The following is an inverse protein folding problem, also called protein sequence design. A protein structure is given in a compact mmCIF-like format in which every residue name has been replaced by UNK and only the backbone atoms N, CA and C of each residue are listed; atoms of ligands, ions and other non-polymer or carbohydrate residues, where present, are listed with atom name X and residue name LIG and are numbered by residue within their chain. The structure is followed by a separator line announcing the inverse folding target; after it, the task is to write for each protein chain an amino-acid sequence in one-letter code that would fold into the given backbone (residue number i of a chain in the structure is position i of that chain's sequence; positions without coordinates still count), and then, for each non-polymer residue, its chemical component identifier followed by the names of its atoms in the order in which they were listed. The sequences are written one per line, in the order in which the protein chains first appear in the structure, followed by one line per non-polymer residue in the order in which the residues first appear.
data_IF_010013029199
#
_entry.id   IF_010013029199
#
_cell.length_a   1.000
_cell.length_b   1.000
_cell.length_c   1.000
_cell.angle_alpha   90.00
_cell.angle_beta   90.00
_cell.angle_gamma   90.00
#
_symmetry.space_group_name_H-M   'P 1'
#
loop_
_entity.id
_entity.type
_entity.pdbx_description
1 polymer ?
#
# COMPACT_ATOMS: atom_id res chain seq x y z
N UNK A 1 -10.15 17.23 -6.97
CA UNK A 1 -8.82 16.02 -7.96
C UNK A 1 -9.76 15.08 -9.29
N UNK A 2 -9.44 15.34 -10.24
CA UNK A 2 -9.44 14.81 -11.63
C UNK A 2 -9.00 13.57 -11.42
N UNK A 3 -9.80 11.82 -11.63
CA UNK A 3 -8.96 10.93 -12.49
C UNK A 3 -8.68 10.68 -13.59
N UNK A 4 -7.37 10.87 -13.58
CA UNK A 4 -7.02 11.18 -15.23
C UNK A 4 -6.22 9.59 -16.01
N UNK A 5 -5.92 8.33 -14.54
CA UNK A 5 -5.34 7.20 -15.34
C UNK A 5 -5.80 6.30 -14.57
N UNK A 6 -7.12 5.96 -13.72
CA UNK A 6 -7.75 5.19 -13.46
C UNK A 6 -9.24 5.40 -14.02
N UNK A 7 -9.99 4.47 -14.54
CA UNK A 7 -11.25 4.60 -14.77
C UNK A 7 -12.13 4.32 -14.01
N UNK A 8 -13.70 5.06 -13.98
CA UNK A 8 -14.25 4.45 -13.17
C UNK A 8 -14.76 2.95 -13.12
N UNK A 9 -14.19 1.93 -12.31
CA UNK A 9 -14.81 0.78 -12.80
C UNK A 9 -15.27 -0.49 -11.08
N UNK A 10 -15.96 -1.21 -11.36
CA UNK A 10 -16.57 -2.20 -10.20
C UNK A 10 -15.03 -2.46 -9.45
N UNK A 11 -14.63 -2.41 -8.32
CA UNK A 11 -13.95 -2.49 -7.19
C UNK A 11 -14.47 -3.18 -6.18
N UNK A 12 -15.54 -3.89 -6.15
CA UNK A 12 -16.70 -4.51 -4.99
C UNK A 12 -15.70 -5.77 -4.53
N UNK A 13 -14.64 -6.54 -5.49
CA UNK A 13 -14.01 -7.78 -5.18
C UNK A 13 -12.68 -6.93 -3.99
N UNK A 14 -12.32 -6.02 -4.44
CA UNK A 14 -11.21 -5.73 -3.45
C UNK A 14 -12.01 -5.33 -2.14
N UNK A 15 -13.06 -5.49 -1.70
CA UNK A 15 -13.26 -5.32 -0.66
C UNK A 15 -13.20 -5.72 0.95
N UNK A 16 -12.68 -4.89 1.61
CA UNK A 16 -11.34 -5.90 2.95
C UNK A 16 -13.14 -6.20 3.33
N UNK A 17 -12.58 -7.56 4.34
CA UNK A 17 -13.21 -8.42 4.77
C UNK A 17 -14.09 -9.63 3.64
N UNK A 18 -13.81 -9.38 2.46
CA UNK A 18 -14.56 -10.48 1.60
C UNK A 18 -12.80 -11.32 0.96
N UNK A 19 -12.41 -11.11 0.27
CA UNK A 19 -11.31 -12.05 -0.23
C UNK A 19 -9.90 -11.43 0.94
N UNK A 20 -9.86 -10.31 0.49
CA UNK A 20 -8.47 -9.28 1.19
C UNK A 20 -8.97 -9.50 2.94
N UNK A 21 -8.42 -10.04 3.59
CA UNK A 21 -8.14 -9.48 5.04
C UNK A 21 -8.63 -8.20 5.61
N UNK A 22 -9.13 -8.51 6.25
CA UNK A 22 -9.51 -7.13 7.25
C UNK A 22 -8.80 -6.81 8.23
N UNK A 23 -8.26 -5.23 8.65
CA UNK A 23 -7.92 -5.15 10.21
C UNK A 23 -9.33 -4.73 10.80
N UNK A 24 -9.28 -4.97 11.77
CA UNK A 24 -10.56 -4.28 12.88
C UNK A 24 -11.07 -2.70 12.73
N UNK A 25 -9.89 -1.53 12.72
CA UNK A 25 -9.74 -0.74 13.03
C UNK A 25 -9.66 0.58 12.02
N UNK A 26 -8.84 -0.17 10.87
CA UNK A 26 -9.02 1.33 9.75
C UNK A 26 -9.66 0.90 8.66
N UNK A 27 -10.52 2.03 8.15
CA UNK A 27 -11.24 1.95 6.99
C UNK A 27 -9.93 1.94 5.72
N UNK A 28 -10.55 1.04 4.83
CA UNK A 28 -9.60 0.47 3.98
C UNK A 28 -9.62 1.97 2.82
N UNK A 29 -8.03 2.38 2.71
CA UNK A 29 -8.20 3.14 1.33
C UNK A 29 -8.61 2.71 -0.37
N UNK A 30 -9.47 4.01 -0.43
CA UNK A 30 -9.96 3.50 -1.70
C UNK A 30 -9.31 3.19 -3.16
N UNK A 31 -9.67 1.81 -3.40
CA UNK A 31 -9.22 1.07 -4.72
C UNK A 31 -8.65 2.40 -5.82
N UNK A 32 -9.15 3.02 -6.08
CA UNK A 32 -9.24 3.76 -7.68
C UNK A 32 -8.57 5.33 -7.54
N UNK A 33 -8.89 5.16 -5.87
CA UNK A 33 -7.58 6.76 -5.61
C UNK A 33 -6.11 5.78 -5.53
N UNK A 34 -6.21 4.45 -5.12
CA UNK A 34 -4.47 3.92 -4.67
C UNK A 34 -4.02 3.96 -6.11
N UNK A 35 -5.05 3.25 -6.89
CA UNK A 35 -4.35 3.34 -8.45
C UNK A 35 -4.10 4.80 -8.97
N UNK A 36 -4.91 5.50 -8.90
CA UNK A 36 -4.73 6.69 -9.53
C UNK A 36 -3.23 7.34 -9.52
N UNK A 37 -3.10 7.42 -7.79
CA UNK A 37 -2.06 7.67 -6.82
C UNK A 37 -0.49 6.99 -7.99
N UNK A 38 -0.68 5.58 -7.79
CA UNK A 38 0.29 4.89 -8.30
C UNK A 38 0.62 5.15 -9.64
N UNK A 39 -0.59 5.29 -10.56
CA UNK A 39 -0.46 5.40 -11.98
C UNK A 39 0.37 6.63 -11.88
N UNK A 40 0.05 8.07 -11.42
CA UNK A 40 0.39 9.07 -11.44
C UNK A 40 2.06 8.94 -11.16
N UNK A 41 2.80 8.36 -10.46
CA UNK A 41 4.07 7.83 -9.71
C UNK A 41 4.88 7.56 -11.28
N UNK A 42 3.92 6.38 -12.05
CA UNK A 42 4.45 5.98 -13.10
C UNK A 42 4.69 6.74 -14.03
N UNK A 43 4.45 8.28 -14.47
CA UNK A 43 4.37 9.66 -15.17
C UNK A 43 5.72 9.43 -14.75
N UNK A 44 6.27 10.14 -13.91
CA UNK A 44 7.49 10.51 -13.15
C UNK A 44 8.87 9.36 -13.08
N UNK A 45 8.37 8.37 -13.38
CA UNK A 45 9.58 7.10 -13.21
C UNK A 45 10.04 6.98 -14.49
N UNK A 46 11.16 6.97 -14.99
CA UNK A 46 11.70 6.75 -16.33
C UNK A 46 11.53 5.11 -16.49
N UNK A 47 12.18 3.92 -15.97
CA UNK A 47 11.68 2.83 -15.85
C UNK A 47 10.75 2.41 -15.78
N UNK A 48 9.62 1.62 -15.62
CA UNK A 48 8.02 1.30 -15.60
C UNK A 48 7.68 -0.14 -15.29
N UNK A 49 8.52 -1.20 -15.59
CA UNK A 49 9.00 -2.20 -15.55
C UNK A 49 9.62 -2.93 -14.36
N UNK A 50 9.17 -4.69 -14.10
CA UNK A 50 9.80 -5.16 -12.57
C UNK A 50 10.45 -4.05 -11.47
N UNK A 51 9.29 -3.32 -11.03
CA UNK A 51 9.03 -2.35 -10.21
C UNK A 51 9.58 -2.72 -8.27
N UNK A 52 10.22 -2.44 -7.38
CA UNK A 52 9.94 -2.50 -6.32
C UNK A 52 9.31 -1.53 -5.55
N UNK A 53 8.02 -1.92 -5.06
CA UNK A 53 7.11 -0.74 -4.45
C UNK A 53 6.69 -1.09 -2.79
N UNK A 54 7.25 -0.15 -2.07
CA UNK A 54 7.33 -0.15 -0.82
C UNK A 54 6.43 0.56 0.17
N UNK A 55 5.89 0.32 1.16
CA UNK A 55 4.87 1.10 1.82
C UNK A 55 5.44 1.22 3.18
N UNK A 56 6.51 1.93 3.59
CA UNK A 56 6.40 2.35 5.33
C UNK A 56 5.49 2.05 6.48
N UNK A 57 4.38 1.87 6.39
CA UNK A 57 3.09 2.39 7.18
C UNK A 57 2.46 1.76 6.79
N UNK A 58 2.75 0.26 6.30
CA UNK A 58 1.48 -0.40 5.62
C UNK A 58 0.11 -1.27 6.00
N UNK A 59 0.29 -0.80 7.47
CA UNK A 59 -0.76 -1.48 8.24
C UNK A 59 -0.80 -3.15 8.24
N UNK A 60 -2.18 -3.44 7.58
CA UNK A 60 -2.09 -4.63 6.95
C UNK A 60 -2.09 -4.99 5.61
N UNK A 61 -1.62 -4.21 5.24
CA UNK A 61 -1.05 -4.55 3.47
C UNK A 61 -1.87 -4.57 2.52
N UNK A 62 -3.32 -3.81 2.58
CA UNK A 62 -4.19 -3.62 1.78
C UNK A 62 -3.60 -2.51 0.37
N UNK A 63 -3.50 -1.93 0.51
CA UNK A 63 -2.76 -0.84 -0.09
C UNK A 63 -2.24 -1.67 -1.40
N UNK A 64 -1.02 -1.92 -1.17
CA UNK A 64 0.20 -2.83 -1.75
C UNK A 64 -0.50 -4.20 -2.31
N UNK A 65 -1.20 -4.50 -1.99
CA UNK A 65 -1.72 -5.73 -2.22
C UNK A 65 -3.09 -5.39 -3.21
N UNK A 66 -3.70 -4.46 -3.47
CA UNK A 66 -4.55 -4.22 -4.44
C UNK A 66 -4.15 -3.38 -5.58
N UNK A 67 -2.77 -2.97 -5.35
CA UNK A 67 -2.06 -2.08 -6.54
C UNK A 67 -0.93 -3.39 -7.12
N UNK A 68 -0.69 -4.47 -6.19
CA UNK A 68 0.20 -5.19 -6.99
C UNK A 68 -0.91 -6.26 -7.65
N UNK A 69 -2.59 -6.28 -7.36
CA UNK A 69 -3.19 -6.79 -8.26
C UNK A 69 -3.70 -6.72 -9.68
N UNK A 70 -3.46 -4.78 -9.54
CA UNK A 70 -4.12 -3.86 -10.43
C UNK A 70 -2.63 -3.93 -11.53
N UNK A 71 -1.57 -3.93 -11.28
CA UNK A 71 -0.39 -3.37 -11.90
C UNK A 71 0.96 -4.55 -11.69
N UNK A 72 0.58 -5.21 -13.03
CA UNK A 72 1.48 -6.60 -13.65
C UNK A 72 3.51 -5.72 -13.03
N UNK A 73 3.46 -4.91 -13.46
CA UNK A 73 4.54 -3.73 -13.44
C UNK A 73 5.39 -4.22 -12.06
N UNK A 74 4.78 -4.21 -11.23
CA UNK A 74 5.04 -4.63 -9.22
C UNK A 74 5.33 -6.18 -9.26
N UNK A 75 6.68 -6.18 -9.30
CA UNK A 75 7.88 -7.23 -9.09
C UNK A 75 7.95 -7.71 -8.07
N UNK A 76 8.31 -6.66 -6.88
CA UNK A 76 8.68 -6.86 -5.40
C UNK A 76 7.80 -5.94 -4.61
N UNK A 77 6.75 -6.47 -3.70
CA UNK A 77 6.34 -5.70 -2.54
C UNK A 77 7.04 -6.06 -1.75
N UNK A 78 6.80 -4.48 -0.66
CA UNK A 78 7.52 -4.63 0.63
C UNK A 78 6.57 -4.04 1.24
N UNK A 79 6.21 -4.40 2.28
CA UNK A 79 5.47 -4.06 3.62
C UNK A 79 6.67 -3.50 4.91
N UNK A 80 6.32 -2.76 5.56
CA UNK A 80 6.59 -2.37 7.07
C UNK A 80 5.44 -1.69 7.80
N UNK A 81 5.89 -2.05 9.12
CA UNK A 81 4.93 -1.40 9.99
C UNK A 81 5.49 -1.54 11.49
N UNK A 82 5.52 -0.49 12.30
CA UNK A 82 5.73 -0.88 13.86
C UNK A 82 4.71 -1.82 14.49
N UNK A 83 3.75 -1.82 13.89
CA UNK A 83 2.60 -2.94 14.67
C UNK A 83 2.41 -4.26 14.18
N UNK A 84 3.53 -5.09 14.82
CA UNK A 84 3.68 -6.88 14.40
C UNK A 84 2.50 -7.56 14.05
N UNK A 85 1.08 -7.02 14.87
CA UNK A 85 -0.08 -8.01 14.51
C UNK A 85 -1.03 -7.56 13.15
N UNK A 86 -0.37 -6.80 12.32
CA UNK A 86 -0.50 -5.78 11.12
C UNK A 86 -0.20 -6.42 10.30
N UNK A 87 1.63 -6.19 10.59
CA UNK A 87 2.27 -7.76 9.52
C UNK A 87 2.04 -8.66 9.53
N UNK A 88 1.23 -9.30 10.64
CA UNK A 88 0.62 -10.84 10.16
C UNK A 88 -0.92 -10.81 9.25
N UNK A 89 -1.08 -9.97 9.16
CA UNK A 89 -2.00 -9.52 8.22
C UNK A 89 -1.77 -9.02 6.91
N UNK A 90 -0.63 -8.35 6.82
CA UNK A 90 0.19 -8.05 5.91
C UNK A 90 0.62 -8.84 5.02
N UNK A 91 1.03 -9.87 5.66
CA UNK A 91 2.17 -11.14 5.12
C UNK A 91 0.32 -12.14 4.83
N UNK A 92 -0.84 -12.52 5.15
CA UNK A 92 -1.51 -12.49 4.37
C UNK A 92 -2.29 -12.61 3.48
N UNK A 93 -2.29 -10.83 3.57
CA UNK A 93 -2.67 -10.17 2.43
C UNK A 93 -1.80 -10.31 1.12
N UNK A 94 -0.48 -10.42 1.51
CA UNK A 94 0.41 -10.81 0.26
C UNK A 94 0.47 -12.45 -0.11
N UNK A 95 0.48 -13.30 0.49
CA UNK A 95 0.24 -14.64 -0.04
C UNK A 95 -0.49 -14.65 -1.10
N UNK A 96 -2.02 -13.49 -0.88
CA UNK A 96 -3.16 -13.75 -1.42
C UNK A 96 -2.84 -13.51 -3.53
N UNK A 97 -1.71 -13.20 -3.45
CA UNK A 97 -1.19 -12.90 -5.25
C UNK A 97 -0.72 -14.25 -5.42
N UNK A 98 -0.04 -14.95 -4.74
CA UNK A 98 0.40 -16.86 -4.93
C UNK A 98 -0.98 -17.49 -4.90
N UNK A 99 -1.06 -19.08 -6.26
CA UNK A 99 -1.82 -19.75 -6.30
C UNK A 99 -2.32 -20.16 -4.96
N UNK A 100 -1.25 -20.27 -3.95
CA UNK A 100 -1.34 -21.33 -3.13
C UNK A 100 -2.13 -20.47 -2.10
N UNK A 101 -1.85 -19.03 -1.73
CA UNK A 101 -2.61 -18.16 -0.95
C UNK A 101 -3.73 -18.19 -1.08
N UNK A 102 -4.11 -18.44 -2.74
CA UNK A 102 -4.87 -17.97 -2.73
C UNK A 102 -6.29 -19.28 -2.54
N UNK A 103 -5.08 -20.25 -2.95
CA UNK A 103 -5.95 -21.75 -2.24
C UNK A 103 -6.12 -21.68 -0.93
N UNK A 104 -5.79 -21.36 -0.03
CA UNK A 104 -5.55 -21.29 0.67
C UNK A 104 -6.92 -20.48 1.74
N UNK A 105 -6.99 -19.42 1.08
CA UNK A 105 -8.30 -18.25 1.28
C UNK A 105 -9.48 -18.90 0.92
N UNK A 106 -9.23 -19.92 -0.29
CA UNK A 106 -10.46 -20.35 -0.60
C UNK A 106 -11.10 -21.12 0.10
N UNK A 107 -10.08 -22.21 0.62
CA UNK A 107 -11.07 -22.81 2.05
C UNK A 107 -11.36 -22.51 3.38
N UNK A 108 -10.43 -21.12 3.29
CA UNK A 108 -11.21 -20.55 4.97
C UNK A 108 -12.75 -20.08 4.64
N UNK A 109 -12.51 -19.47 2.88
CA UNK A 109 -14.16 -19.04 2.63
C UNK A 109 -15.39 -20.13 3.08
N UNK A 110 -14.89 -21.21 2.35
CA UNK A 110 -15.43 -22.29 2.21
C UNK A 110 -16.35 -23.13 3.75
N UNK A 111 -15.15 -22.91 4.57
CA UNK A 111 -15.65 -23.69 5.64
C UNK A 111 -16.18 -22.19 6.60
N UNK A 112 -16.17 -21.42 6.46
CA UNK A 112 -16.95 -20.26 7.28
C UNK A 112 -18.41 -19.87 6.39
N UNK A 113 -18.50 -20.31 4.99
CA UNK A 113 -19.72 -20.87 4.44
C UNK A 113 -20.67 -21.48 5.05
N UNK A 114 -19.78 -22.92 5.20
CA UNK A 114 -20.59 -23.81 5.65
C UNK A 114 -20.80 -23.89 7.40
N UNK A 115 -19.70 -23.25 8.22
CA UNK A 115 -20.47 -22.70 9.30
C UNK A 115 -21.31 -21.88 9.90
N UNK A 116 -21.56 -20.77 8.51
CA UNK A 116 -22.68 -19.97 9.07
C UNK A 116 -23.29 -19.54 8.48
N UNK A 117 -23.68 -20.05 7.07
CA UNK A 117 -24.37 -20.10 6.15
C UNK A 117 -24.64 -18.64 5.57
N UNK A 118 -23.88 -17.87 5.90
CA UNK A 118 -24.26 -16.05 5.47
C UNK A 118 -23.76 -16.10 3.73
N UNK A 119 -24.21 -15.45 3.39
CA UNK A 119 -24.59 -14.71 2.00
C UNK A 119 -23.16 -14.26 1.56
N UNK A 120 -22.63 -13.15 2.77
CA UNK A 120 -21.46 -12.65 2.89
C UNK A 120 -20.66 -13.69 2.07
N UNK A 121 -20.26 -14.88 3.04
CA UNK A 121 -19.32 -16.41 2.38
C UNK A 121 -19.42 -16.47 1.00
N UNK A 122 -20.15 -16.67 0.56
CA UNK A 122 -20.61 -17.15 -0.84
C UNK A 122 -20.36 -16.09 -1.81
N UNK A 123 -21.01 -14.57 -1.47
CA UNK A 123 -20.05 -13.51 -2.42
C UNK A 123 -18.59 -13.28 -2.24
N UNK A 124 -17.94 -13.51 -1.14
CA UNK A 124 -16.82 -13.86 -0.99
C UNK A 124 -16.18 -14.66 -1.87
N UNK A 125 -16.41 -15.60 -1.86
CA UNK A 125 -16.63 -16.97 -2.96
C UNK A 125 -16.42 -16.39 -4.41
N UNK A 126 -17.18 -15.85 -4.52
CA UNK A 126 -17.33 -15.03 -6.36
C UNK A 126 -16.26 -14.15 -6.47
N UNK A 127 -16.24 -13.35 -5.93
CA UNK A 127 -15.15 -12.30 -5.92
C UNK A 127 -13.56 -13.31 -5.30
N UNK A 128 -13.30 -14.21 -5.13
CA UNK A 128 -12.22 -14.44 -5.21
C UNK A 128 -11.80 -15.80 -6.71
N UNK A 129 -12.97 -15.75 -7.07
CA UNK A 129 -12.99 -16.25 -8.58
C UNK A 129 -12.36 -15.33 -9.42
N UNK A 130 -13.14 -14.16 -9.71
CA UNK A 130 -12.63 -13.01 -10.28
C UNK A 130 -11.35 -12.68 -9.82
N UNK A 131 -10.66 -12.80 -8.75
CA UNK A 131 -9.33 -11.89 -7.83
C UNK A 131 -8.46 -13.31 -8.61
N UNK A 132 -8.66 -13.97 -8.88
CA UNK A 132 -7.98 -15.52 -9.52
C UNK A 132 -7.53 -15.51 -10.44
N UNK A 133 -7.48 -14.51 -11.27
CA UNK A 133 -7.37 -13.86 -12.67
C UNK A 133 -5.94 -13.09 -13.12
N UNK A 134 -5.90 -12.42 -11.08
CA UNK A 134 -4.97 -11.66 -11.05
C UNK A 134 -4.04 -11.49 -10.08
N UNK A 135 -4.00 -13.34 -10.41
CA UNK A 135 -2.86 -14.07 -9.15
C UNK A 135 -1.45 -13.63 -10.04
N UNK A 136 -0.63 -13.23 -9.39
CA UNK A 136 0.97 -13.58 -10.40
C UNK A 136 1.23 -15.27 -10.47
N UNK A 137 2.35 -15.42 -11.38
CA UNK A 137 3.38 -16.19 -12.22
C UNK A 137 4.23 -15.51 -12.23
N UNK A 138 5.08 -16.51 -12.21
CA UNK A 138 6.72 -16.20 -12.46
C UNK A 138 7.58 -15.01 -10.87
N UNK A 139 8.67 -14.53 -11.62
CA UNK A 139 9.31 -13.42 -10.57
C UNK A 139 8.79 -12.67 -9.80
N UNK A 140 7.56 -12.43 -9.01
CA UNK A 140 6.78 -11.83 -7.97
C UNK A 140 7.38 -12.12 -6.90
N UNK A 141 8.07 -11.38 -5.95
CA UNK A 141 8.71 -11.14 -4.64
C UNK A 141 7.44 -10.26 -3.68
N UNK A 142 7.40 -11.01 -2.41
CA UNK A 142 7.26 -9.72 -1.22
C UNK A 142 7.71 -10.00 0.22
N UNK A 143 7.68 -9.31 0.89
CA UNK A 143 8.20 -9.39 2.39
C UNK A 143 7.90 -8.41 3.27
N UNK A 144 7.46 -8.80 4.41
CA UNK A 144 7.42 -7.81 5.07
C UNK A 144 7.85 -7.60 6.60
N UNK A 145 8.63 -6.53 7.24
CA UNK A 145 9.49 -6.03 8.26
C UNK A 145 9.12 -5.42 9.46
N UNK A 146 9.21 -5.48 10.57
CA UNK A 146 9.26 -4.64 12.10
C UNK A 146 9.89 -3.23 11.51
N UNK A 147 9.20 -2.26 11.38
CA UNK A 147 9.94 -1.11 11.53
C UNK A 147 9.39 -0.06 12.13
N UNK A 148 10.01 1.44 12.60
CA UNK A 148 9.69 2.40 12.90
C UNK A 148 9.98 3.35 11.97
N UNK A 149 9.19 4.01 10.96
CA UNK A 149 9.53 4.73 10.03
C UNK A 149 10.16 6.05 10.07
N UNK A 150 10.16 6.16 11.45
CA UNK A 150 11.00 7.85 11.72
C UNK A 150 12.67 7.51 12.28
N UNK A 151 12.92 6.37 11.64
CA UNK A 151 14.07 5.77 12.87
C UNK A 151 14.88 5.18 11.22
N UNK A 152 16.29 5.25 11.41
CA UNK A 152 17.24 4.60 10.17
C UNK A 152 15.98 2.82 10.56
N UNK A 153 15.97 3.08 9.09
CA UNK A 153 15.87 1.21 8.20
C UNK A 153 17.28 0.99 8.16
N UNK A 154 17.12 -0.72 8.44
CA UNK A 154 18.43 -1.31 8.36
C UNK A 154 18.41 -2.13 7.64
N UNK A 155 17.16 -2.43 6.94
CA UNK A 155 16.78 -3.00 5.39
C UNK A 155 17.77 -2.59 4.33
N UNK A 156 18.40 -3.79 3.47
CA UNK A 156 18.55 -3.12 2.26
C UNK A 156 17.84 -3.29 1.27
N UNK A 157 17.22 -2.14 0.95
CA UNK A 157 16.37 -1.81 0.40
C UNK A 157 16.02 -0.57 -0.87
N UNK A 158 16.22 -0.71 -2.39
CA UNK A 158 16.39 -0.03 -3.02
C UNK A 158 14.98 0.45 -3.87
N UNK A 159 13.45 0.91 -3.36
CA UNK A 159 12.60 0.98 -4.03
C UNK A 159 12.38 2.06 -5.09
N UNK A 160 11.77 1.13 -6.12
CA UNK A 160 11.17 2.32 -7.33
C UNK A 160 10.11 3.13 -6.67
N UNK A 161 9.23 3.00 -6.31
CA UNK A 161 8.01 3.52 -5.69
C UNK A 161 8.19 3.53 -4.30
N UNK A 162 8.51 4.70 -4.04
CA UNK A 162 7.64 4.38 -1.95
C UNK A 162 5.86 5.20 -2.21
N UNK A 163 5.44 4.25 -1.54
CA UNK A 163 3.83 4.56 -1.90
C UNK A 163 2.88 4.62 -0.22
N UNK A 164 2.72 5.58 0.64
CA UNK A 164 1.69 5.43 1.80
C UNK A 164 1.18 6.38 2.36
N UNK A 165 -0.17 6.08 3.15
CA UNK A 165 -1.57 6.88 3.22
C UNK A 165 -0.90 6.73 5.19
N UNK A 166 -0.68 7.64 5.33
CA UNK A 166 0.26 7.83 6.64
C UNK A 166 -0.91 7.97 7.78
N UNK A 167 -0.64 7.17 8.88
CA UNK A 167 -1.89 7.79 10.25
C UNK A 167 -1.82 9.18 10.32
N UNK A 168 -3.11 9.61 10.78
CA UNK A 168 -4.16 11.18 10.80
C UNK A 168 -4.72 11.06 11.84
N UNK A 169 -4.61 11.87 12.10
CA UNK A 169 -6.18 11.92 13.40
C UNK A 169 -6.04 11.60 14.58
N UNK A 170 -6.69 11.73 15.12
CA UNK A 170 -6.76 10.88 16.70
C UNK A 170 -6.58 9.49 17.28
N UNK A 171 -6.26 8.51 15.45
CA UNK A 171 -6.33 7.12 15.96
C UNK A 171 -4.76 7.20 15.81
N UNK A 172 -4.27 7.70 15.48
CA UNK A 172 -2.34 7.58 16.21
C UNK A 172 -2.57 8.72 16.50
N UNK A 173 -1.65 9.02 17.69
CA UNK A 173 -1.05 9.99 18.25
C UNK A 173 0.86 9.97 17.96
N UNK A 174 0.89 11.08 16.56
CA UNK A 174 2.17 11.05 16.35
C UNK A 174 3.04 12.07 17.51
N UNK A 175 2.49 12.14 19.07
CA UNK A 175 2.59 13.13 20.19
C UNK A 175 4.29 12.77 20.96
N UNK A 176 4.90 13.93 20.81
CA UNK A 176 5.89 14.16 21.97
C UNK A 176 7.40 14.25 21.21
N UNK A 177 7.32 13.80 20.08
CA UNK A 177 8.66 14.36 19.54
C UNK A 177 9.17 16.19 19.31
N UNK A 178 10.19 16.45 19.75
CA UNK A 178 11.09 17.53 19.41
C UNK A 178 11.33 17.85 17.57
N UNK A 179 11.35 16.99 16.92
CA UNK A 179 10.91 17.14 15.07
C UNK A 179 9.65 16.53 14.70
N UNK A 180 8.88 16.83 14.19
CA UNK A 180 8.01 16.21 13.51
C UNK A 180 7.71 14.64 12.85
N UNK A 181 7.46 14.06 13.10
CA UNK A 181 7.45 12.48 12.80
C UNK A 181 7.39 12.80 11.71
N UNK A 182 6.81 13.08 11.00
CA UNK A 182 6.86 13.38 9.33
C UNK A 182 8.26 13.60 8.73
N UNK A 183 8.67 14.50 9.24
CA UNK A 183 9.46 15.15 8.55
C UNK A 183 10.92 13.96 9.15
N UNK A 184 10.88 13.07 10.04
CA UNK A 184 11.90 12.29 10.14
C UNK A 184 11.76 11.38 9.00
N UNK A 185 10.23 11.02 8.32
CA UNK A 185 9.94 9.76 8.01
C UNK A 185 10.40 10.21 6.50
N UNK A 186 10.39 11.59 5.96
CA UNK A 186 10.83 11.82 4.89
C UNK A 186 12.44 11.80 4.74
N UNK A 187 13.37 11.84 5.83
CA UNK A 187 14.82 11.67 5.96
C UNK A 187 14.95 10.53 5.56
N UNK A 188 14.34 9.76 6.55
CA UNK A 188 14.71 8.19 6.40
C UNK A 188 14.57 7.51 5.34
N UNK A 189 13.25 7.72 4.52
CA UNK A 189 13.46 7.43 2.99
C UNK A 189 14.07 8.23 2.17
N UNK A 190 14.68 9.42 2.67
CA UNK A 190 15.77 9.53 1.38
C UNK A 190 16.65 8.76 1.49
N UNK A 191 17.36 8.24 2.59
CA UNK A 191 18.51 7.63 2.74
C UNK A 191 18.68 6.36 1.83
N UNK A 192 17.25 5.58 2.12
CA UNK A 192 17.26 4.30 1.22
C UNK A 192 16.80 4.75 -0.36
N UNK A 193 16.53 5.68 -0.34
CA UNK A 193 16.52 5.78 -2.04
C UNK A 193 17.46 6.38 -2.66
N UNK A 194 17.26 6.52 -4.62
CA UNK A 194 18.26 6.51 -5.47
C UNK A 194 17.46 7.48 -6.05
N UNK A 195 17.89 8.43 -7.19
CA UNK A 195 17.62 9.88 -7.94
C UNK A 195 16.28 9.51 -8.62
N UNK A 196 15.99 7.79 -8.81
CA UNK A 196 14.94 7.88 -9.98
C UNK A 196 13.92 7.20 -8.63
N UNK A 197 13.71 7.16 -7.59
CA UNK A 197 12.94 6.79 -6.67
C UNK A 197 11.44 7.69 -6.81
N UNK A 198 10.61 7.67 -6.75
CA UNK A 198 9.28 8.22 -7.09
C UNK A 198 8.44 7.78 -5.22
N UNK A 199 8.24 9.14 -4.85
CA UNK A 199 7.34 9.01 -3.25
C UNK A 199 6.23 9.51 -3.63
N UNK A 200 5.13 8.41 -3.01
CA UNK A 200 3.93 9.03 -2.74
C UNK A 200 3.32 9.32 -1.64
N UNK A 201 3.12 10.35 -1.07
CA UNK A 201 2.52 10.44 0.64
C UNK A 201 1.05 10.88 0.44
N UNK A 202 0.37 10.31 0.96
CA UNK A 202 -1.00 10.75 1.27
C UNK A 202 -0.96 11.17 2.50
N UNK A 203 -2.02 11.95 2.86
CA UNK A 203 -2.40 12.86 4.49
C UNK A 203 -3.05 13.59 4.46
N UNK A 204 -3.28 13.77 5.74
CA UNK A 204 -4.45 14.93 6.03
C UNK A 204 -4.09 16.60 5.52
N UNK A 205 -4.75 17.05 4.49
CA UNK A 205 -4.86 18.65 4.26
C UNK A 205 -3.76 19.59 4.91
N UNK A 206 -3.87 19.55 6.36
CA UNK A 206 -3.36 20.28 7.20
C UNK A 206 -2.11 20.39 7.35
N UNK A 207 -1.56 18.67 7.26
CA UNK A 207 -0.07 18.73 7.13
C UNK A 207 1.00 18.96 6.61
N UNK A 208 1.75 19.90 7.03
CA UNK A 208 2.86 20.70 5.79
C UNK A 208 4.22 19.84 6.22
N UNK A 209 4.86 18.34 5.60
CA UNK A 209 6.13 17.96 5.86
C UNK A 209 7.29 19.04 5.41
N UNK A 210 8.30 19.06 5.63
CA UNK A 210 9.75 19.50 5.23
C UNK A 210 10.41 18.41 4.68
N UNK A 211 9.62 18.38 3.28
CA UNK A 211 9.96 17.53 2.45
C UNK A 211 11.87 17.34 2.09
N UNK A 212 12.33 17.25 3.32
CA UNK A 212 14.21 17.34 3.25
C UNK A 212 14.54 16.00 2.23
N UNK A 213 15.42 16.46 1.09
CA UNK A 213 16.31 14.96 0.44
C UNK A 213 14.86 15.07 -1.16
N UNK A 214 13.76 15.98 -1.45
CA UNK A 214 12.75 15.28 -1.94
C UNK A 214 12.26 16.50 -2.89
N UNK A 215 12.25 16.72 -4.14
CA UNK A 215 11.53 17.58 -5.12
C UNK A 215 10.16 17.16 -5.19
N UNK A 216 9.05 18.03 -5.10
CA UNK A 216 7.81 17.91 -5.15
C UNK A 216 7.47 17.83 -6.39
N UNK A 217 6.65 17.28 -7.10
CA UNK A 217 6.43 16.77 -8.28
C UNK A 217 5.33 17.53 -8.66
N UNK A 218 4.45 17.04 -7.55
CA UNK A 218 2.79 17.16 -7.33
C UNK A 218 2.04 17.02 -6.08
N UNK A 219 0.54 18.37 -6.38
CA UNK A 219 -0.12 17.87 -5.43
C UNK A 219 -1.16 18.03 -5.49
N UNK A 220 -2.11 17.44 -5.20
CA UNK A 220 -3.59 17.56 -5.17
C UNK A 220 -4.43 16.69 -3.41
N UNK A 221 -5.45 17.92 -3.47
CA UNK A 221 -6.58 17.78 -2.46
C UNK A 221 -7.79 17.05 -2.99
N UNK A 222 -8.19 16.62 -1.42
CA UNK A 222 -9.36 15.57 -1.82
C UNK A 222 -10.17 15.34 -0.36
N UNK A 223 -11.22 16.34 -0.21
CA UNK A 223 -11.86 16.47 0.97
C UNK A 223 -10.80 16.84 1.71
N UNK A 224 -10.95 15.89 2.99
CA UNK A 224 -9.98 16.38 4.40
C UNK A 224 -8.52 15.61 3.52
N UNK A 225 -8.16 14.63 2.97
CA UNK A 225 -6.62 14.63 2.85
C UNK A 225 -6.26 15.28 1.70
N UNK A 226 -5.16 14.71 1.23
CA UNK A 226 -3.87 15.38 0.23
C UNK A 226 -3.46 14.08 -0.01
N UNK A 227 -2.97 14.07 -1.73
CA UNK A 227 -1.49 13.30 -1.89
C UNK A 227 -0.29 14.84 -2.36
N UNK A 228 0.91 14.20 -1.85
CA UNK A 228 1.97 14.60 -2.53
C UNK A 228 2.84 13.61 -2.77
N UNK A 229 3.59 13.89 -4.60
CA UNK A 229 4.04 12.89 -5.34
C UNK A 229 5.23 13.77 -5.66
N UNK A 230 6.94 13.10 -4.81
CA UNK A 230 8.09 13.60 -5.06
C UNK A 230 8.81 12.47 -5.66
N UNK A 231 10.22 13.53 -6.20
CA UNK A 231 11.25 12.46 -6.81
C UNK A 231 12.18 12.85 -5.50
N UNK A 232 13.37 12.03 -5.24
CA UNK A 232 14.28 11.82 -4.94
C UNK A 232 15.76 12.28 -5.26
N UNK A 233 16.33 13.31 -4.36
CA UNK A 233 17.01 14.47 -4.80
C UNK A 233 18.45 13.95 -4.58
N UNK A 234 18.69 12.29 -3.93
CA UNK A 234 19.74 12.14 -3.81
C UNK A 234 20.86 11.58 -5.05
N UNK A 235 21.87 11.79 -5.15
CA UNK A 235 22.70 11.38 -6.08
C UNK A 235 23.27 10.02 -5.71
#
# INVERSE_FOLDING_TARGET
MEYKYCENDNFEDFASGRVIYGGTSVPNFPVRLGNEIFRRCLIYKKGKDNLTVYDPCCGGGYLLTVLSMLNPCITEMVGSDIDDSMLQIAERNFSLLSQDGLAKRKQELKELAQKYGKQSHLDALNSLGNLKTLCRSGDFSYRTFHADCTKPIQESLHPDIIITDIPYGNLVSWEGAAESPLNLMYRQLAKMSHEDTILAVIMDKKQKPEANGWLRLEKQQLGKRKFEIYRCLNN
#
